data_IF_980459578934
#
_entry.id   IF_980459578934
#
_cell.length_a   1.000
_cell.length_b   1.000
_cell.length_c   1.000
_cell.angle_alpha   90.00
_cell.angle_beta   90.00
_cell.angle_gamma   90.00
#
_symmetry.space_group_name_H-M   'P 1'
#
loop_
_entity.id
_entity.type
_entity.pdbx_description
1 polymer ?
#
# COMPACT_ATOMS: atom_id res chain seq x y z
N UNK A 1 -1.80 -16.39 7.25
CA UNK A 1 -2.37 -15.37 6.25
C UNK A 1 -3.28 -13.99 7.04
N UNK A 2 -2.23 -13.04 7.50
CA UNK A 2 -2.35 -11.82 7.71
C UNK A 2 -2.74 -10.50 6.76
N UNK A 3 -3.82 -10.17 6.46
CA UNK A 3 -3.27 -9.04 5.33
C UNK A 3 -4.60 -7.82 5.64
N UNK A 4 -4.16 -6.48 4.89
CA UNK A 4 -4.40 -5.13 5.52
C UNK A 4 -5.24 -4.88 4.12
N UNK A 5 -6.39 -3.98 4.43
CA UNK A 5 -6.78 -3.12 3.31
C UNK A 5 -6.09 -1.30 3.01
N UNK A 6 -5.47 -1.37 2.03
CA UNK A 6 -4.51 0.21 1.92
C UNK A 6 -5.24 0.58 1.19
N UNK A 7 -6.02 1.52 1.35
CA UNK A 7 -6.79 2.19 0.52
C UNK A 7 -6.51 3.65 0.76
N UNK A 8 -6.68 4.14 1.89
CA UNK A 8 -5.51 5.76 2.23
C UNK A 8 -4.53 5.96 2.08
N UNK A 9 -4.42 6.95 1.70
CA UNK A 9 -2.86 7.78 1.62
C UNK A 9 -2.84 9.02 2.49
N UNK A 10 -1.95 9.57 3.02
CA UNK A 10 -1.84 11.02 3.80
C UNK A 10 -2.46 11.90 2.96
N UNK A 11 -2.32 12.23 1.79
CA UNK A 11 -2.68 13.72 1.43
C UNK A 11 -4.40 13.13 1.25
N UNK A 12 -5.27 11.93 0.94
CA UNK A 12 -6.24 11.81 0.04
C UNK A 12 -7.51 10.25 1.03
N UNK A 13 -7.63 11.03 1.63
CA UNK A 13 -8.86 9.91 2.29
C UNK A 13 -10.22 9.53 1.55
N UNK A 14 -10.93 10.90 1.25
CA UNK A 14 -12.24 11.29 0.72
C UNK A 14 -12.28 10.78 -1.19
N UNK A 15 -11.23 11.79 -1.12
CA UNK A 15 -11.24 11.85 -3.00
C UNK A 15 -10.25 11.07 -3.28
N UNK A 16 -10.59 9.98 -3.79
CA UNK A 16 -10.23 8.63 -4.09
C UNK A 16 -9.38 8.66 -5.72
N UNK A 17 -9.70 9.67 -6.36
CA UNK A 17 -9.74 9.81 -7.58
C UNK A 17 -7.96 10.08 -7.70
N UNK A 18 -7.82 10.99 -6.67
CA UNK A 18 -6.66 11.69 -6.51
C UNK A 18 -5.35 11.08 -5.92
N UNK A 19 -5.96 9.50 -5.42
CA UNK A 19 -4.97 8.58 -4.91
C UNK A 19 -4.18 8.49 -5.95
N UNK A 20 -2.57 8.98 -5.46
CA UNK A 20 -1.12 8.64 -6.08
C UNK A 20 -0.29 7.99 -6.24
N UNK A 21 -0.79 6.39 -5.60
CA UNK A 21 0.22 5.49 -5.60
C UNK A 21 -0.11 4.90 -6.84
N UNK A 22 0.86 4.43 -7.83
CA UNK A 22 0.84 3.69 -8.99
C UNK A 22 0.98 2.29 -9.12
N UNK A 23 0.60 1.62 -9.90
CA UNK A 23 0.85 0.51 -10.27
C UNK A 23 0.95 0.24 -11.94
N UNK A 24 2.57 0.44 -12.42
CA UNK A 24 2.83 0.02 -14.07
C UNK A 24 3.02 -1.22 -14.22
N UNK A 25 2.53 -1.48 -15.05
CA UNK A 25 2.42 -3.07 -15.50
C UNK A 25 3.80 -2.63 -16.76
N UNK A 26 4.69 -3.45 -16.56
CA UNK A 26 6.27 -4.09 -17.21
C UNK A 26 5.68 -4.96 -18.33
N UNK A 27 5.41 -5.19 -19.72
CA UNK A 27 5.20 -6.33 -20.01
C UNK A 27 6.57 -6.88 -20.22
N UNK A 28 7.35 -6.67 -19.92
CA UNK A 28 9.23 -6.98 -20.47
C UNK A 28 8.88 -8.63 -19.42
N UNK A 29 8.64 -8.88 -17.73
CA UNK A 29 8.61 -9.20 -16.95
C UNK A 29 7.29 -9.82 -16.43
N UNK A 30 6.16 -9.18 -16.94
CA UNK A 30 4.30 -9.05 -16.99
C UNK A 30 4.14 -8.76 -15.52
N UNK A 31 4.72 -7.81 -14.87
CA UNK A 31 4.51 -7.66 -13.30
C UNK A 31 4.10 -6.11 -13.12
N UNK A 32 3.70 -5.99 -12.06
CA UNK A 32 3.41 -4.46 -11.70
C UNK A 32 3.76 -3.99 -10.42
N UNK A 33 4.77 -2.97 -11.27
CA UNK A 33 5.62 -2.19 -10.01
C UNK A 33 4.91 -1.14 -9.19
N UNK A 34 4.56 -1.70 -7.98
CA UNK A 34 3.99 -0.43 -7.48
C UNK A 34 4.81 0.35 -6.80
N UNK A 35 4.26 1.74 -6.81
CA UNK A 35 5.42 3.06 -6.48
C UNK A 35 4.55 3.87 -6.02
N UNK A 36 5.40 4.31 -4.39
CA UNK A 36 5.30 5.42 -3.65
C UNK A 36 5.43 6.85 -3.98
N UNK A 37 5.16 7.48 -5.17
CA UNK A 37 5.84 8.64 -4.97
C UNK A 37 6.18 9.98 -4.63
N UNK A 38 6.24 10.00 -3.43
CA UNK A 38 6.48 10.58 -2.33
C UNK A 38 5.64 10.62 -1.11
N UNK A 39 5.78 11.20 -0.01
CA UNK A 39 5.48 11.10 1.39
C UNK A 39 4.03 11.16 1.52
N UNK A 40 3.32 12.20 0.48
CA UNK A 40 1.81 12.17 0.90
C UNK A 40 1.17 11.27 0.21
N UNK A 41 1.70 10.45 -0.90
CA UNK A 41 1.21 8.85 -1.35
C UNK A 41 1.27 8.24 -0.54
N UNK A 42 2.21 8.23 0.46
CA UNK A 42 2.36 6.82 1.59
C UNK A 42 0.75 6.35 2.19
N UNK A 43 0.65 5.28 2.45
CA UNK A 43 -0.21 4.30 2.98
C UNK A 43 -0.51 4.84 4.03
N UNK A 44 -1.31 5.59 4.78
CA UNK A 44 -1.86 5.98 5.98
C UNK A 44 -2.73 5.22 6.93
N UNK A 45 -3.29 5.26 7.98
CA UNK A 45 -4.34 4.92 8.97
C UNK A 45 -4.86 3.62 8.91
N UNK A 46 -3.99 2.70 8.13
CA UNK A 46 -4.25 1.19 7.63
C UNK A 46 -3.99 0.16 8.52
N UNK A 47 -5.00 -0.57 9.20
CA UNK A 47 -4.83 -1.03 10.45
C UNK A 47 -4.46 -2.41 9.97
N UNK A 48 -3.56 -2.81 11.14
CA UNK A 48 -2.80 -4.12 10.81
C UNK A 48 -0.96 -3.68 10.19
N UNK A 49 -1.02 -2.82 9.49
CA UNK A 49 0.08 -2.68 8.31
C UNK A 49 1.41 -2.25 9.07
N UNK A 50 1.27 -1.30 10.03
CA UNK A 50 2.78 -1.28 10.55
C UNK A 50 3.80 -2.01 10.89
N UNK A 51 2.90 -3.31 11.89
CA UNK A 51 3.65 -4.36 12.13
C UNK A 51 3.43 -6.00 11.78
N UNK A 52 2.21 -6.11 12.16
CA UNK A 52 1.33 -7.24 11.97
C UNK A 52 1.23 -7.95 10.19
N UNK A 53 0.41 -7.41 9.63
CA UNK A 53 0.14 -8.20 8.33
C UNK A 53 1.35 -8.09 7.54
N UNK A 54 1.32 -9.68 6.65
CA UNK A 54 2.06 -10.11 5.55
C UNK A 54 2.18 -10.06 4.17
N UNK A 55 0.62 -9.17 4.11
CA UNK A 55 0.36 -8.87 2.83
C UNK A 55 -0.58 -7.61 2.90
N UNK A 56 -0.73 -6.93 1.76
CA UNK A 56 -1.73 -5.56 1.94
C UNK A 56 -2.66 -5.68 0.31
N UNK A 57 -3.64 -5.15 0.43
CA UNK A 57 -4.69 -5.02 -0.45
C UNK A 57 -4.57 -3.53 -0.90
N UNK A 58 -3.62 -3.50 -1.80
CA UNK A 58 -2.87 -1.42 -2.41
C UNK A 58 -3.78 -1.46 -3.40
N UNK A 59 -4.52 -0.53 -3.16
CA UNK A 59 -5.04 0.77 -3.97
C UNK A 59 -4.14 1.40 -4.35
N UNK A 60 -3.85 1.31 -5.82
CA UNK A 60 -3.39 2.05 -6.91
C UNK A 60 -4.07 2.33 -8.18
N UNK A 61 -3.30 3.67 -8.89
CA UNK A 61 -3.85 3.60 -9.66
C UNK A 61 -3.10 3.02 -11.10
N UNK A 62 -3.75 2.44 -12.22
CA UNK A 62 -3.57 1.58 -13.17
C UNK A 62 -2.79 1.80 -14.39
N UNK A 63 -1.47 1.60 -14.45
CA UNK A 63 -1.27 2.50 -16.11
C UNK A 63 -0.50 1.10 -16.49
N UNK A 64 -0.62 1.36 -17.88
CA UNK A 64 -0.36 0.33 -18.75
C UNK A 64 0.05 1.09 -19.75
N UNK A 65 0.36 0.32 -21.03
CA UNK A 65 1.21 0.98 -22.57
C UNK A 65 -0.03 1.57 -23.16
N UNK A 66 -1.15 1.68 -22.84
CA UNK A 66 -2.18 2.13 -23.26
C UNK A 66 -2.81 3.55 -22.69
N UNK A 67 -2.42 3.91 -21.37
CA UNK A 67 -2.13 4.42 -20.41
C UNK A 67 -3.39 4.50 -18.96
N UNK A 68 -3.45 5.68 -18.57
CA UNK A 68 -4.33 5.47 -17.40
C UNK A 68 -5.76 4.73 -17.04
N UNK A 69 -5.76 3.85 -16.14
CA UNK A 69 -7.00 3.27 -15.89
C UNK A 69 -8.22 3.00 -14.85
N UNK A 70 -7.24 4.33 -13.98
CA UNK A 70 -7.43 4.61 -13.02
C UNK A 70 -7.19 3.48 -11.51
N UNK A 71 -7.96 3.72 -10.61
CA UNK A 71 -8.05 2.84 -9.66
C UNK A 71 -8.38 1.27 -9.18
N UNK A 72 -7.56 0.77 -8.92
CA UNK A 72 -7.94 -1.25 -8.69
C UNK A 72 -6.45 -1.65 -7.67
N UNK A 73 -7.21 -2.83 -7.37
CA UNK A 73 -6.49 -3.43 -6.14
C UNK A 73 -5.30 -4.29 -6.86
N UNK A 74 -4.44 -4.33 -5.56
CA UNK A 74 -3.48 -5.14 -6.25
C UNK A 74 -3.03 -6.05 -4.70
N UNK A 75 -2.70 -7.05 -4.84
CA UNK A 75 -2.55 -8.10 -3.82
C UNK A 75 -1.34 -7.66 -3.22
N UNK A 76 -0.39 -7.27 -2.58
CA UNK A 76 1.31 -7.03 -2.33
C UNK A 76 1.90 -7.91 -1.32
N UNK A 77 3.00 -8.57 -1.15
CA UNK A 77 3.31 -9.42 -0.22
C UNK A 77 4.15 -8.23 0.44
N UNK A 78 3.94 -7.74 1.38
CA UNK A 78 4.98 -6.82 2.33
C UNK A 78 5.91 -7.28 3.45
N UNK A 79 5.70 -8.63 3.82
CA UNK A 79 6.60 -9.20 4.61
C UNK A 79 7.13 -10.24 4.25
N UNK A 80 8.22 -10.81 4.89
CA UNK A 80 8.75 -12.43 4.81
C UNK A 80 7.74 -12.94 5.61
N UNK A 81 7.17 -14.08 5.37
CA UNK A 81 6.10 -14.64 6.01
C UNK A 81 6.95 -15.69 7.41
N UNK A 82 8.41 -15.61 7.83
CA UNK A 82 9.03 -16.13 8.54
C UNK A 82 9.40 -15.12 9.92
N UNK A 83 9.97 -14.23 9.33
CA UNK A 83 10.98 -13.81 9.49
C UNK A 83 10.05 -11.99 9.73
N UNK A 84 8.96 -11.98 9.51
CA UNK A 84 8.57 -10.74 9.65
C UNK A 84 8.70 -9.28 9.14
N UNK A 85 9.69 -9.77 8.18
CA UNK A 85 10.69 -8.58 7.96
C UNK A 85 10.25 -7.74 6.61
N UNK A 86 9.92 -6.52 6.24
CA UNK A 86 9.44 -6.00 5.18
C UNK A 86 10.27 -6.01 3.76
N UNK A 87 9.87 -6.64 2.96
CA UNK A 87 10.69 -6.80 1.78
C UNK A 87 11.82 -5.55 1.24
N UNK A 88 12.62 -6.07 0.60
CA UNK A 88 13.66 -4.94 0.01
C UNK A 88 12.48 -3.69 -0.66
N UNK A 89 12.81 -2.54 -0.39
CA UNK A 89 11.98 -1.36 -0.97
C UNK A 89 11.12 -1.12 -0.58
N UNK A 90 10.26 -1.62 0.41
CA UNK A 90 9.03 -1.17 1.19
C UNK A 90 9.85 -0.53 2.77
N UNK A 91 9.08 0.57 2.88
CA UNK A 91 9.17 1.21 4.12
C UNK A 91 7.83 1.05 5.07
N UNK A 92 7.71 0.28 5.87
CA UNK A 92 6.56 0.00 6.93
C UNK A 92 6.79 0.54 8.59
N UNK A 93 5.42 0.86 9.15
CA UNK A 93 5.56 1.37 10.32
C UNK A 93 4.47 1.70 11.21
N UNK A 94 4.48 1.95 12.25
CA UNK A 94 3.31 2.42 12.73
C UNK A 94 2.79 3.99 13.23
N UNK A 95 1.78 4.24 12.72
CA UNK A 95 2.24 5.57 12.60
C UNK A 95 1.79 6.40 14.39
N UNK A 96 1.76 5.51 15.56
CA UNK A 96 1.81 5.17 16.65
C UNK A 96 0.61 5.75 17.16
N UNK A 97 0.93 6.53 18.65
CA UNK A 97 -0.57 6.59 19.72
C UNK A 97 -1.61 7.61 18.59
N UNK A 98 -2.89 7.24 18.67
CA UNK A 98 -4.25 7.39 18.59
C UNK A 98 -5.02 8.22 19.87
N UNK A 99 -6.13 8.73 19.06
CA UNK A 99 -7.22 9.03 20.17
C UNK A 99 -7.69 7.47 20.91
N UNK A 100 -7.87 6.86 20.30
CA UNK A 100 -8.77 5.22 20.73
C UNK A 100 -7.59 4.11 19.71
N UNK A 101 -8.30 3.38 19.82
CA UNK A 101 -7.40 1.92 19.72
C UNK A 101 -6.53 2.02 18.96
N UNK A 102 -5.65 1.98 20.49
CA UNK A 102 -4.11 1.84 20.64
C UNK A 102 -3.58 0.63 20.23
N UNK A 103 -4.63 -0.76 20.62
CA UNK A 103 -4.57 -2.37 19.68
C UNK A 103 -4.24 -2.28 19.14
N UNK A 104 -4.66 -1.66 17.59
CA UNK A 104 -4.36 -1.62 16.21
C UNK A 104 -3.03 -1.12 15.83
N UNK A 105 -1.98 -1.30 15.10
CA UNK A 105 -0.83 -0.74 14.41
C UNK A 105 -1.32 -0.66 13.13
N UNK A 106 -1.98 0.70 13.17
CA UNK A 106 -1.78 1.35 12.05
C UNK A 106 -1.09 2.14 11.10
#
# INVERSE_FOLDING_TARGET
MLSAVALTEVAHGSNTKQLRTTATYDPSSQQFVINTPDFQAAKCWIGNLGKTCTYALVFAQLITVDGRHGLHAFVVPIRDPTTFLPFPGLILGDIGDKAGLNGIDN
#
